data_IF_107114173750
#
_entry.id   IF_107114173750
#
_cell.length_a   1.000
_cell.length_b   1.000
_cell.length_c   1.000
_cell.angle_alpha   90.00
_cell.angle_beta   90.00
_cell.angle_gamma   90.00
#
_symmetry.space_group_name_H-M   'P 1'
#
loop_
_entity.id
_entity.type
_entity.pdbx_description
1 polymer ?
#
# COMPACT_ATOMS: atom_id res chain seq x y z
N UNK A 1 -59.90 -48.10 40.70
CA UNK A 1 -59.26 -48.35 41.89
C UNK A 1 -57.50 -47.55 41.90
N UNK A 2 -57.26 -46.31 42.38
CA UNK A 2 -56.40 -46.06 43.26
C UNK A 2 -55.34 -44.84 42.01
N UNK A 3 -55.61 -43.80 42.30
CA UNK A 3 -55.40 -42.87 42.33
C UNK A 3 -53.81 -42.56 42.89
N UNK A 4 -53.20 -41.91 42.29
CA UNK A 4 -51.35 -41.47 42.92
C UNK A 4 -51.30 -39.81 42.28
N UNK A 5 -51.53 -38.84 43.22
CA UNK A 5 -51.06 -37.54 42.89
C UNK A 5 -49.41 -37.12 42.87
N UNK A 6 -48.88 -37.10 42.26
CA UNK A 6 -47.39 -36.55 41.99
C UNK A 6 -47.38 -35.21 41.93
N UNK A 7 -47.09 -34.11 42.30
CA UNK A 7 -46.61 -32.68 42.35
C UNK A 7 -45.29 -32.74 41.54
N UNK A 8 -45.10 -32.05 40.89
CA UNK A 8 -44.10 -31.33 40.01
C UNK A 8 -43.72 -30.12 40.11
N UNK A 9 -42.85 -29.96 40.86
CA UNK A 9 -41.98 -28.66 41.06
C UNK A 9 -41.75 -27.48 39.67
N UNK A 10 -42.26 -26.85 39.70
CA UNK A 10 -41.52 -25.93 38.32
C UNK A 10 -40.51 -25.28 38.93
N UNK A 11 -39.13 -25.22 38.51
CA UNK A 11 -37.93 -24.63 38.53
C UNK A 11 -37.67 -23.52 37.38
N UNK A 12 -38.68 -22.45 37.71
CA UNK A 12 -37.98 -21.32 37.19
C UNK A 12 -36.70 -20.60 37.41
N UNK A 13 -36.10 -21.14 35.85
CA UNK A 13 -34.93 -20.55 35.68
C UNK A 13 -34.79 -19.71 35.09
N UNK A 14 -34.18 -18.00 35.50
CA UNK A 14 -34.17 -17.32 35.38
C UNK A 14 -32.35 -17.34 34.76
N UNK A 15 -33.15 -17.27 33.09
CA UNK A 15 -31.47 -16.96 32.46
C UNK A 15 -31.39 -15.52 32.37
N UNK A 16 -30.05 -15.17 33.24
CA UNK A 16 -29.70 -14.54 33.22
C UNK A 16 -28.54 -13.97 31.23
N UNK A 17 -29.67 -13.69 30.39
CA UNK A 17 -28.61 -12.92 28.91
C UNK A 17 -28.18 -11.83 29.49
N UNK A 18 -27.13 -12.04 29.29
CA UNK A 18 -25.40 -11.35 30.02
C UNK A 18 -25.68 -11.15 28.40
N UNK A 19 -26.06 -9.51 27.75
CA UNK A 19 -26.02 -8.81 26.51
C UNK A 19 -24.91 -8.04 26.53
N UNK A 20 -23.73 -8.82 26.15
CA UNK A 20 -22.22 -8.68 25.78
C UNK A 20 -22.66 -7.47 24.23
N UNK A 21 -22.29 -6.11 24.76
CA UNK A 21 -22.43 -4.99 23.93
C UNK A 21 -20.84 -5.41 23.09
N UNK A 22 -20.54 -5.98 22.38
CA UNK A 22 -19.42 -6.47 21.72
C UNK A 22 -19.82 -4.82 21.06
N UNK A 23 -18.67 -4.11 21.25
CA UNK A 23 -18.36 -2.40 20.66
C UNK A 23 -17.32 -3.11 19.80
N UNK A 24 -18.04 -3.06 18.38
CA UNK A 24 -17.52 -3.25 17.18
C UNK A 24 -16.55 -1.96 17.06
N UNK A 25 -14.98 -2.13 17.42
CA UNK A 25 -14.44 -1.08 16.93
C UNK A 25 -14.80 -0.65 15.54
N UNK A 26 -15.26 0.34 15.12
CA UNK A 26 -15.12 0.91 13.44
C UNK A 26 -13.65 1.28 13.16
N UNK A 27 -13.30 0.11 12.13
CA UNK A 27 -11.85 0.11 11.51
C UNK A 27 -12.08 1.62 11.15
N UNK A 28 -11.28 2.32 11.44
CA UNK A 28 -10.94 3.61 10.62
C UNK A 28 -10.35 3.71 9.47
N UNK A 29 -11.29 3.94 8.23
CA UNK A 29 -10.74 4.14 6.81
C UNK A 29 -9.44 4.06 6.42
N UNK A 30 -9.00 3.01 5.57
CA UNK A 30 -7.84 2.61 4.81
C UNK A 30 -7.41 4.60 4.59
N UNK A 31 -6.15 4.74 5.22
CA UNK A 31 -5.58 6.10 4.63
C UNK A 31 -5.34 5.80 3.19
N UNK A 32 -5.94 7.00 2.51
CA UNK A 32 -5.72 6.62 0.65
C UNK A 32 -4.14 6.76 -0.01
N UNK A 33 -4.06 6.11 -0.58
CA UNK A 33 -2.45 6.32 -1.30
C UNK A 33 -2.10 7.91 -1.95
N UNK A 34 -1.25 8.37 -1.73
CA UNK A 34 -0.64 9.58 -2.23
C UNK A 34 0.29 9.96 -3.08
N UNK A 35 1.47 8.84 -3.11
CA UNK A 35 2.35 8.21 -4.06
C UNK A 35 2.44 7.13 -3.98
N UNK A 36 3.81 6.69 -5.29
CA UNK A 36 3.86 5.54 -5.15
C UNK A 36 5.94 5.52 -5.63
N UNK A 37 6.30 4.42 -4.40
CA UNK A 37 7.26 4.48 -4.44
C UNK A 37 7.70 3.40 -5.66
N UNK A 38 8.46 3.46 -6.40
CA UNK A 38 8.61 2.40 -7.95
C UNK A 38 10.83 2.00 -7.17
N UNK A 39 10.51 0.59 -7.41
CA UNK A 39 12.10 0.21 -7.29
C UNK A 39 12.38 -0.56 -8.70
N UNK A 40 13.30 0.02 -9.35
CA UNK A 40 13.17 -0.70 -11.02
C UNK A 40 15.01 -1.43 -10.79
N UNK A 41 14.81 -2.65 -10.79
CA UNK A 41 15.86 -3.32 -11.13
C UNK A 41 16.08 -4.14 -12.33
N UNK A 42 17.92 -4.58 -12.80
CA UNK A 42 17.50 -4.76 -13.43
C UNK A 42 17.80 -6.20 -13.72
N UNK A 43 16.89 -7.11 -14.72
CA UNK A 43 16.46 -8.29 -14.55
C UNK A 43 17.19 -9.22 -14.73
N UNK A 44 17.74 -10.56 -13.47
CA UNK A 44 18.86 -11.12 -13.01
C UNK A 44 19.37 -12.09 -14.87
N UNK A 45 20.17 -11.70 -14.92
CA UNK A 45 20.78 -12.35 -16.59
C UNK A 45 20.51 -11.69 -17.72
N UNK A 46 20.27 -11.06 -17.59
CA UNK A 46 20.87 -9.70 -19.07
C UNK A 46 22.03 -9.13 -18.67
N UNK A 47 22.25 -9.27 -19.91
CA UNK A 47 23.71 -8.63 -21.10
C UNK A 47 24.00 -7.24 -20.69
N UNK A 48 24.71 -6.96 -19.32
CA UNK A 48 24.91 -5.24 -19.66
C UNK A 48 24.70 -4.47 -20.37
N UNK A 49 25.05 -4.84 -21.85
CA UNK A 49 25.42 -4.75 -22.84
C UNK A 49 24.18 -3.79 -23.21
N UNK A 50 23.00 -4.99 -23.06
CA UNK A 50 21.80 -4.70 -23.92
C UNK A 50 21.47 -3.49 -23.12
N UNK A 51 21.47 -3.57 -21.74
CA UNK A 51 20.76 -2.31 -20.86
C UNK A 51 21.74 -1.22 -21.57
N UNK A 52 22.85 -0.77 -21.25
CA UNK A 52 23.53 0.54 -21.81
C UNK A 52 23.23 0.86 -23.42
N UNK A 53 23.21 -0.26 -24.37
CA UNK A 53 22.56 0.27 -25.59
C UNK A 53 21.17 1.16 -25.57
N UNK A 54 20.25 0.70 -24.64
CA UNK A 54 19.08 1.49 -24.65
C UNK A 54 19.05 2.91 -23.60
N UNK A 55 19.92 2.40 -22.22
CA UNK A 55 20.21 3.77 -21.69
C UNK A 55 20.19 4.93 -21.78
N UNK A 56 20.63 5.10 -22.99
CA UNK A 56 20.30 6.93 -23.32
C UNK A 56 18.76 7.40 -23.56
N UNK A 57 18.45 6.54 -24.07
CA UNK A 57 16.77 6.44 -24.58
C UNK A 57 16.15 6.88 -23.26
N UNK A 58 16.19 5.47 -22.32
CA UNK A 58 15.66 5.13 -21.24
C UNK A 58 15.64 6.55 -20.46
N UNK A 59 16.89 7.22 -20.59
CA UNK A 59 16.97 8.57 -19.23
C UNK A 59 16.09 9.42 -19.70
N UNK A 60 15.87 9.48 -21.17
CA UNK A 60 15.44 10.93 -21.86
C UNK A 60 13.54 10.55 -21.72
N UNK A 61 13.05 9.08 -21.69
CA UNK A 61 11.84 9.16 -21.52
C UNK A 61 11.36 9.48 -20.15
N UNK A 62 12.51 9.34 -19.47
CA UNK A 62 12.03 9.40 -18.01
C UNK A 62 12.29 10.81 -17.54
N UNK A 63 13.36 11.44 -18.05
CA UNK A 63 13.40 13.09 -17.97
C UNK A 63 12.16 13.50 -18.70
N UNK A 64 10.72 12.93 -19.56
CA UNK A 64 10.08 13.46 -19.92
C UNK A 64 8.77 13.42 -18.40
N UNK A 65 8.82 12.12 -17.87
CA UNK A 65 7.63 11.80 -17.21
C UNK A 65 8.14 12.76 -15.69
N UNK A 66 9.33 12.86 -15.56
CA UNK A 66 9.78 13.67 -14.38
C UNK A 66 9.08 15.60 -14.91
N UNK A 67 9.41 15.42 -16.19
CA UNK A 67 9.24 17.22 -15.76
C UNK A 67 7.57 17.06 -16.73
N UNK A 68 6.96 16.27 -17.09
CA UNK A 68 5.43 16.32 -17.00
C UNK A 68 4.71 16.26 -15.39
N UNK A 69 6.10 16.07 -14.47
CA UNK A 69 5.40 16.12 -12.72
C UNK A 69 4.85 14.74 -12.76
N UNK A 70 5.50 13.40 -13.47
CA UNK A 70 4.85 12.07 -13.33
C UNK A 70 5.48 11.92 -12.13
N UNK A 71 6.76 11.87 -12.16
CA UNK A 71 8.45 11.39 -10.89
C UNK A 71 8.15 12.85 -10.54
N UNK A 72 7.88 12.60 -9.00
CA UNK A 72 8.55 13.72 -7.95
C UNK A 72 9.70 13.43 -7.61
N UNK A 73 10.57 12.21 -7.26
CA UNK A 73 12.14 12.22 -6.81
C UNK A 73 12.12 10.61 -7.67
N UNK A 74 13.84 11.28 -7.72
CA UNK A 74 14.56 9.69 -8.33
C UNK A 74 15.74 9.73 -7.89
N UNK A 75 16.58 8.40 -7.59
CA UNK A 75 17.40 8.25 -7.24
C UNK A 75 17.96 6.94 -7.87
N UNK A 76 19.32 6.75 -8.10
CA UNK A 76 19.73 5.52 -8.30
C UNK A 76 20.57 4.42 -6.81
N UNK A 77 19.89 3.58 -7.10
CA UNK A 77 20.59 2.64 -6.22
C UNK A 77 21.83 2.65 -5.71
N UNK A 78 22.39 2.39 -4.53
CA UNK A 78 23.77 2.55 -4.34
C UNK A 78 24.03 0.81 -4.04
N UNK A 79 24.98 0.48 -4.41
CA UNK A 79 25.54 -1.00 -4.20
C UNK A 79 24.72 -2.02 -5.44
N UNK A 80 24.13 -1.91 -6.44
CA UNK A 80 23.17 -2.72 -7.11
C UNK A 80 22.61 -1.95 -8.35
N UNK A 81 22.87 -2.32 -9.91
CA UNK A 81 22.20 -1.39 -10.62
C UNK A 81 20.52 -1.35 -10.54
N UNK A 82 20.45 0.03 -10.64
CA UNK A 82 18.41 0.44 -10.82
C UNK A 82 18.55 1.40 -10.18
N UNK A 83 17.09 1.97 -9.99
CA UNK A 83 16.62 3.32 -9.46
C UNK A 83 15.22 3.03 -8.77
N UNK A 84 15.39 4.48 -7.98
CA UNK A 84 13.99 4.56 -7.19
C UNK A 84 13.37 6.02 -7.59
N UNK A 85 12.08 5.66 -7.53
CA UNK A 85 11.35 6.60 -8.19
C UNK A 85 9.86 6.89 -7.12
N UNK A 86 10.29 8.03 -6.29
CA UNK A 86 8.55 8.99 -6.16
C UNK A 86 7.94 9.44 -7.38
N UNK A 87 6.83 8.71 -7.41
CA UNK A 87 5.81 8.76 -8.56
C UNK A 87 4.59 9.59 -7.97
N UNK A 88 3.84 10.40 -8.61
CA UNK A 88 3.05 11.10 -8.50
C UNK A 88 1.77 10.94 -9.05
N UNK A 89 1.60 9.99 -8.84
CA UNK A 89 0.28 8.44 -9.08
C UNK A 89 -0.10 7.84 -7.47
N UNK A 90 -1.41 7.78 -7.77
CA UNK A 90 -2.37 7.52 -6.47
C UNK A 90 -2.50 5.96 -7.29
N UNK A 91 -2.27 5.41 -8.25
CA UNK A 91 -2.73 3.58 -8.76
C UNK A 91 -1.63 3.04 -9.14
N UNK A 92 -1.22 2.01 -8.37
CA UNK A 92 -0.43 1.00 -8.71
C UNK A 92 -0.54 0.15 -10.60
N UNK A 93 -1.31 0.46 -10.69
CA UNK A 93 -1.99 -0.42 -12.43
C UNK A 93 -1.47 0.55 -13.19
N UNK A 94 -1.93 1.94 -12.97
CA UNK A 94 -1.35 3.21 -13.65
C UNK A 94 0.25 3.62 -13.94
N UNK A 95 0.42 3.05 -12.46
CA UNK A 95 2.17 3.57 -12.12
C UNK A 95 2.71 2.39 -13.10
N UNK A 96 2.45 0.98 -12.68
CA UNK A 96 3.09 -0.22 -13.42
C UNK A 96 3.32 -0.14 -15.43
N UNK A 97 2.00 0.59 -15.21
CA UNK A 97 1.57 0.54 -16.88
C UNK A 97 2.81 2.24 -17.63
N UNK A 98 2.50 2.52 -17.21
CA UNK A 98 3.81 4.36 -17.08
C UNK A 98 5.29 3.62 -17.45
N UNK A 99 5.39 2.97 -16.12
CA UNK A 99 7.24 2.10 -16.58
C UNK A 99 7.30 1.62 -16.90
N UNK A 100 6.32 0.41 -17.32
CA UNK A 100 6.70 -0.55 -18.26
C UNK A 100 6.85 -0.25 -19.83
N UNK A 101 5.79 1.07 -20.26
CA UNK A 101 6.07 1.77 -21.23
C UNK A 101 7.83 2.45 -21.43
N UNK A 102 8.52 2.79 -20.25
CA UNK A 102 9.70 2.99 -20.68
C UNK A 102 10.37 1.79 -21.57
N UNK A 103 11.50 2.60 -22.28
CA UNK A 103 12.39 1.21 -23.03
C UNK A 103 13.27 0.35 -22.12
N UNK A 104 13.65 0.29 -21.28
CA UNK A 104 14.08 -1.14 -20.47
C UNK A 104 12.74 -2.12 -19.95
N UNK A 105 11.66 -1.31 -19.92
CA UNK A 105 10.54 -1.91 -19.25
C UNK A 105 10.19 -2.65 -20.51
N UNK A 106 9.86 -1.59 -21.75
CA UNK A 106 9.59 -2.66 -22.48
C UNK A 106 10.59 -3.67 -23.50
N UNK A 107 11.64 -3.43 -23.05
CA UNK A 107 12.63 -4.65 -23.56
C UNK A 107 12.41 -6.01 -22.62
N UNK A 108 11.92 -5.70 -21.50
CA UNK A 108 11.60 -6.49 -20.52
C UNK A 108 13.19 -6.67 -19.78
N UNK A 109 14.20 -5.96 -19.63
CA UNK A 109 15.18 -6.08 -19.30
C UNK A 109 15.25 -5.32 -17.51
N UNK A 110 14.36 -5.18 -16.80
CA UNK A 110 13.85 -4.09 -15.80
C UNK A 110 12.79 -4.33 -15.39
N UNK A 111 12.34 -4.41 -14.35
CA UNK A 111 11.38 -5.04 -13.40
C UNK A 111 11.18 -4.13 -12.28
N UNK A 112 10.02 -3.19 -11.59
CA UNK A 112 9.33 -2.54 -11.07
C UNK A 112 8.49 -3.11 -9.66
N UNK A 113 9.32 -2.95 -8.50
CA UNK A 113 8.57 -3.42 -7.67
C UNK A 113 7.75 -1.67 -6.96
N UNK A 114 6.95 -1.78 -6.90
CA UNK A 114 5.77 -1.23 -6.73
C UNK A 114 4.82 -0.82 -4.71
N UNK A 115 5.53 0.27 -4.29
CA UNK A 115 4.67 0.39 -3.04
C UNK A 115 3.85 1.50 -2.73
N UNK A 116 2.60 1.23 -2.55
CA UNK A 116 1.89 2.90 -2.23
C UNK A 116 2.04 3.00 -0.66
N UNK A 117 2.55 4.41 -0.81
CA UNK A 117 2.73 5.33 0.09
C UNK A 117 1.31 6.19 0.58
N UNK A 118 1.10 6.12 1.97
CA UNK A 118 0.24 6.92 2.81
C UNK A 118 0.76 7.81 3.36
N UNK A 119 0.09 9.02 3.53
CA UNK A 119 0.26 9.75 5.15
C UNK A 119 0.66 9.05 6.09
N UNK A 120 1.53 9.15 7.27
CA UNK A 120 2.22 8.38 8.12
C UNK A 120 1.24 8.63 9.03
N UNK A 121 0.23 7.30 9.35
CA UNK A 121 -0.73 6.93 10.29
C UNK A 121 -0.77 7.15 11.23
N UNK A 122 -0.09 7.13 12.09
CA UNK A 122 0.18 7.47 13.77
C UNK A 122 -0.15 9.04 13.89
N UNK A 123 0.12 10.16 12.89
CA UNK A 123 -0.09 11.38 12.91
C UNK A 123 -1.55 11.31 13.46
N UNK A 124 -2.21 10.58 13.07
CA UNK A 124 -3.84 10.71 13.38
C UNK A 124 -3.72 10.35 15.07
N UNK A 125 -3.15 10.29 15.51
CA UNK A 125 -2.84 9.63 17.35
C UNK A 125 -2.56 11.08 18.39
N UNK A 126 -1.71 12.11 16.84
CA UNK A 126 -1.15 13.26 17.42
C UNK A 126 -2.78 14.40 17.30
N UNK A 127 -4.06 13.81 17.87
CA UNK A 127 -5.55 14.73 17.93
C UNK A 127 -5.05 15.76 18.91
N UNK A 128 -5.08 16.48 19.60
CA UNK A 128 -5.32 17.09 20.75
C UNK A 128 -3.93 18.08 20.76
N UNK A 129 -3.14 17.88 19.83
CA UNK A 129 -1.70 18.81 19.82
C UNK A 129 -2.10 20.29 19.11
N UNK A 130 -2.96 21.15 20.34
CA UNK A 130 -2.91 22.39 19.83
C UNK A 130 -1.14 22.82 19.76
N UNK A 131 -0.36 23.21 18.12
CA UNK A 131 0.39 24.27 18.48
C UNK A 131 -0.10 25.36 19.24
N UNK A 132 0.55 25.27 20.26
CA UNK A 132 0.24 27.10 21.08
C UNK A 132 1.08 27.77 20.55
N UNK A 133 -0.01 28.91 19.79
CA UNK A 133 -0.01 29.99 19.53
C UNK A 133 0.75 31.36 20.42
N UNK A 134 2.12 31.68 19.56
CA UNK A 134 2.90 32.54 20.34
C UNK A 134 2.29 33.60 21.10
#
# INVERSE_FOLDING_TARGET
MKTALASGLAALTIGLMSSGFGHAQSASPPTPTTRILAIGTINPGVDPAAARAILPTEVRETVKLYLDGKIDQWYSLQGRPGVAFILNVTDTAAAHEMLEKLPLGQAHLMSFELIPLAPLNPLRQLQGITTGSP
#
